data_IF_897808548006
#
_entry.id   IF_897808548006
#
_cell.length_a   1.000
_cell.length_b   1.000
_cell.length_c   1.000
_cell.angle_alpha   90.00
_cell.angle_beta   90.00
_cell.angle_gamma   90.00
#
_symmetry.space_group_name_H-M   'P 1'
#
loop_
_entity.id
_entity.type
_entity.pdbx_description
1 polymer ?
#
# COMPACT_ATOMS: atom_id res chain seq x y z
N UNK A 1 -22.52 -32.12 6.06
CA UNK A 1 -21.12 -32.60 5.97
C UNK A 1 -20.32 -31.90 6.09
N UNK A 2 -20.14 -31.35 6.42
CA UNK A 2 -19.12 -29.74 7.09
C UNK A 2 -19.09 -29.34 8.23
N UNK A 3 -19.96 -29.58 9.08
CA UNK A 3 -19.90 -29.33 10.42
C UNK A 3 -19.20 -30.51 11.40
N UNK A 4 -18.37 -30.68 11.26
CA UNK A 4 -17.56 -32.09 12.24
C UNK A 4 -16.34 -32.13 12.20
N UNK A 5 -15.47 -31.23 11.40
CA UNK A 5 -14.24 -30.82 11.72
C UNK A 5 -13.70 -29.90 12.10
N UNK A 6 -14.72 -29.25 13.33
CA UNK A 6 -14.57 -28.49 14.30
C UNK A 6 -14.61 -28.74 15.89
N UNK A 7 -14.05 -29.79 16.08
CA UNK A 7 -14.32 -30.62 16.98
C UNK A 7 -13.03 -31.64 17.80
N UNK A 8 -11.80 -31.26 16.97
CA UNK A 8 -10.49 -31.58 17.41
C UNK A 8 -9.75 -31.21 17.44
N UNK A 9 -9.01 -31.19 18.66
CA UNK A 9 -7.76 -30.70 19.71
C UNK A 9 -7.16 -30.22 18.28
N UNK A 10 -7.18 -28.46 18.59
CA UNK A 10 -6.47 -27.65 17.61
C UNK A 10 -4.69 -28.40 17.56
N UNK A 11 -4.12 -28.73 16.94
CA UNK A 11 -2.98 -28.93 16.38
C UNK A 11 -2.08 -29.64 15.75
N UNK A 12 -3.23 -30.29 14.42
CA UNK A 12 -2.32 -31.60 14.10
C UNK A 12 -2.66 -31.01 12.22
N UNK A 13 -3.16 -30.40 11.92
CA UNK A 13 -2.93 -29.94 10.46
C UNK A 13 -1.68 -29.55 10.22
N UNK A 14 -0.71 -29.70 9.89
CA UNK A 14 0.56 -29.20 9.19
C UNK A 14 0.93 -28.81 7.37
N UNK A 15 0.61 -28.21 7.51
CA UNK A 15 1.59 -27.47 5.67
C UNK A 15 2.59 -27.03 5.54
N UNK A 16 3.00 -28.07 3.85
CA UNK A 16 3.74 -28.03 3.83
C UNK A 16 4.89 -26.77 3.00
N UNK A 17 5.27 -26.87 2.21
CA UNK A 17 5.84 -25.37 1.40
C UNK A 17 4.53 -24.98 0.47
N UNK A 18 4.20 -23.76 0.55
CA UNK A 18 3.19 -23.15 -0.05
C UNK A 18 3.73 -21.86 -0.89
N UNK A 19 3.68 -21.92 -2.11
CA UNK A 19 3.83 -20.87 -2.88
C UNK A 19 2.93 -19.77 -3.13
N UNK A 20 1.82 -19.87 -3.10
CA UNK A 20 0.62 -18.96 -2.48
C UNK A 20 -0.72 -19.68 -1.84
N UNK A 21 -1.38 -18.76 -1.00
CA UNK A 21 -2.27 -19.10 0.05
C UNK A 21 -2.83 -18.00 -0.53
N UNK A 22 -4.31 -18.42 -0.87
CA UNK A 22 -5.31 -17.69 -0.61
C UNK A 22 -6.51 -17.79 -0.44
N UNK A 23 -7.18 -17.11 1.27
CA UNK A 23 -7.93 -17.22 2.03
C UNK A 23 -9.33 -16.68 1.79
N UNK A 24 -10.61 -16.67 1.67
CA UNK A 24 -11.80 -15.92 1.50
C UNK A 24 -12.57 -15.90 2.70
N UNK A 25 -13.15 -14.92 2.88
CA UNK A 25 -14.68 -14.99 3.97
C UNK A 25 -13.70 -15.76 5.16
N UNK A 26 -14.84 -16.92 5.54
CA UNK A 26 -14.84 -17.52 6.76
C UNK A 26 -13.71 -19.20 6.87
N UNK A 27 -12.87 -18.43 5.14
CA UNK A 27 -11.76 -19.78 5.08
C UNK A 27 -10.80 -19.46 6.09
N UNK A 28 -10.57 -17.94 6.19
CA UNK A 28 -9.66 -17.19 6.61
C UNK A 28 -9.46 -17.37 8.17
N UNK A 29 -10.38 -17.66 8.97
CA UNK A 29 -10.58 -18.43 10.47
C UNK A 29 -9.23 -19.21 10.61
N UNK A 30 -9.29 -19.90 9.31
CA UNK A 30 -8.06 -21.03 9.22
C UNK A 30 -6.25 -20.72 9.90
N UNK A 31 -6.42 -19.57 9.54
CA UNK A 31 -5.02 -18.72 10.22
C UNK A 31 -5.30 -18.75 11.64
N UNK A 32 -6.43 -19.30 12.54
CA UNK A 32 -6.11 -19.38 14.02
C UNK A 32 -5.61 -20.60 14.66
N UNK A 33 -6.06 -21.52 13.19
CA UNK A 33 -6.10 -23.11 13.88
C UNK A 33 -4.73 -24.07 13.16
N UNK A 34 -3.82 -23.38 12.59
CA UNK A 34 -3.13 -24.23 11.43
C UNK A 34 -1.85 -24.03 12.50
N UNK A 35 -1.06 -24.56 12.71
CA UNK A 35 0.43 -24.70 12.82
C UNK A 35 1.48 -25.10 11.65
N UNK A 36 2.47 -24.00 12.10
CA UNK A 36 3.58 -24.05 10.82
C UNK A 36 4.60 -24.57 11.68
N UNK A 37 5.24 -25.58 10.60
CA UNK A 37 7.27 -26.23 10.93
C UNK A 37 7.91 -24.56 10.77
N UNK A 38 8.98 -25.23 11.32
CA UNK A 38 10.13 -24.25 11.09
C UNK A 38 10.28 -24.19 9.60
N UNK A 39 10.36 -25.18 8.31
CA UNK A 39 10.76 -24.99 7.11
C UNK A 39 9.80 -24.77 5.85
N UNK A 40 8.64 -23.99 6.53
CA UNK A 40 7.13 -23.91 5.98
C UNK A 40 6.74 -22.62 5.34
N UNK A 41 7.07 -22.65 4.49
CA UNK A 41 7.19 -21.01 3.78
C UNK A 41 6.09 -20.90 2.67
N UNK A 42 5.21 -19.65 3.40
CA UNK A 42 4.48 -18.96 2.38
C UNK A 42 4.78 -18.05 1.54
N UNK A 43 5.05 -18.05 0.26
CA UNK A 43 5.43 -16.96 -0.53
C UNK A 43 4.48 -15.95 -0.62
N UNK A 44 3.45 -16.10 -1.21
CA UNK A 44 2.23 -15.22 -1.20
C UNK A 44 1.11 -15.32 -0.64
N UNK A 45 0.23 -14.51 0.22
CA UNK A 45 -0.73 -14.89 0.97
C UNK A 45 -1.48 -13.49 0.46
N UNK A 46 -2.96 -14.23 0.43
CA UNK A 46 -3.80 -13.20 -0.05
C UNK A 46 -4.85 -13.20 0.75
N UNK A 47 -5.31 -12.66 1.40
CA UNK A 47 -6.89 -12.38 2.52
C UNK A 47 -8.19 -11.77 1.69
N UNK A 48 -9.33 -12.03 2.04
CA UNK A 48 -10.47 -11.33 1.49
C UNK A 48 -11.18 -11.75 1.79
N UNK A 49 -11.98 -10.42 2.96
CA UNK A 49 -12.95 -10.26 4.05
C UNK A 49 -14.03 -9.10 3.23
N UNK A 50 -15.51 -9.61 2.90
CA UNK A 50 -16.74 -8.88 2.92
C UNK A 50 -17.19 -8.10 3.68
N UNK A 51 -17.15 -9.13 4.95
CA UNK A 51 -17.79 -8.65 6.30
C UNK A 51 -17.03 -9.08 7.43
N UNK A 52 -17.41 -7.87 8.54
CA UNK A 52 -16.69 -7.87 10.15
C UNK A 52 -16.30 -9.52 10.14
N UNK A 53 -17.91 -10.15 10.46
CA UNK A 53 -17.82 -11.99 10.98
C UNK A 53 -16.41 -12.35 10.43
N UNK A 54 -16.17 -12.08 9.12
CA UNK A 54 -15.01 -13.30 8.75
C UNK A 54 -14.17 -13.00 9.78
N UNK A 55 -13.48 -12.08 10.45
CA UNK A 55 -12.18 -11.44 10.85
C UNK A 55 -11.97 -11.60 12.39
N UNK A 56 -13.69 -11.52 12.74
CA UNK A 56 -14.09 -11.51 14.19
C UNK A 56 -12.94 -12.26 15.15
N UNK A 57 -12.96 -13.03 14.64
CA UNK A 57 -12.31 -14.53 15.30
C UNK A 57 -10.33 -14.20 15.47
N UNK A 58 -10.16 -13.66 13.99
CA UNK A 58 -8.58 -13.36 14.18
C UNK A 58 -8.13 -12.08 15.26
N UNK A 59 -9.39 -10.87 14.61
CA UNK A 59 -9.13 -9.69 15.90
C UNK A 59 -9.27 -10.03 17.46
N UNK A 60 -9.82 -11.34 17.51
CA UNK A 60 -9.83 -11.32 19.39
C UNK A 60 -8.49 -12.34 19.63
N UNK A 61 -8.04 -12.71 18.58
CA UNK A 61 -6.98 -13.80 18.99
C UNK A 61 -5.64 -12.87 19.21
N UNK A 62 -4.92 -13.03 20.26
CA UNK A 62 -3.68 -12.58 20.34
C UNK A 62 -2.60 -13.46 19.77
N UNK A 63 -3.05 -13.92 18.64
CA UNK A 63 -2.51 -15.63 18.46
C UNK A 63 -0.87 -15.57 17.54
N UNK A 64 -0.05 -15.71 18.72
CA UNK A 64 1.67 -16.25 18.59
C UNK A 64 1.34 -17.06 16.73
N UNK A 65 0.55 -17.85 16.65
CA UNK A 65 0.25 -18.52 15.37
C UNK A 65 0.59 -17.68 14.27
N UNK A 66 -0.85 -16.51 14.29
CA UNK A 66 -0.76 -15.38 13.42
C UNK A 66 0.81 -15.06 13.25
N UNK A 67 1.41 -14.78 13.59
CA UNK A 67 2.89 -13.86 13.54
C UNK A 67 3.92 -15.01 13.19
N UNK A 68 3.82 -15.92 13.74
CA UNK A 68 4.62 -17.30 13.19
C UNK A 68 4.79 -17.46 11.41
N UNK A 69 3.63 -16.99 10.95
CA UNK A 69 3.34 -17.27 9.71
C UNK A 69 3.74 -15.68 8.74
N UNK A 70 3.34 -14.84 9.27
CA UNK A 70 3.75 -13.37 8.95
C UNK A 70 5.63 -13.05 8.72
N UNK A 71 6.25 -13.95 9.46
CA UNK A 71 7.35 -13.90 9.42
C UNK A 71 8.52 -14.60 7.86
N UNK A 72 7.28 -15.47 7.65
CA UNK A 72 7.89 -16.04 6.47
C UNK A 72 7.04 -15.61 4.78
N UNK A 73 5.65 -14.47 5.15
CA UNK A 73 5.50 -14.07 3.83
C UNK A 73 6.28 -12.95 3.38
N UNK A 74 6.48 -13.26 2.10
CA UNK A 74 7.00 -11.93 0.80
C UNK A 74 6.39 -10.95 0.42
N UNK A 75 5.18 -11.85 0.32
CA UNK A 75 3.80 -10.88 -0.77
C UNK A 75 2.61 -11.12 0.11
N UNK A 76 2.20 -9.91 0.72
CA UNK A 76 0.62 -9.55 1.79
C UNK A 76 0.11 -9.28 1.04
N UNK A 77 -1.03 -9.81 0.31
CA UNK A 77 -1.98 -9.07 -0.15
C UNK A 77 -3.90 -8.72 1.25
N UNK A 78 -4.26 -7.95 1.56
CA UNK A 78 -4.95 -7.71 2.34
C UNK A 78 -6.69 -6.85 1.56
N UNK A 79 -7.41 -7.31 1.45
CA UNK A 79 -8.85 -6.87 0.66
C UNK A 79 -10.09 -6.72 0.99
N UNK A 80 -11.01 -5.69 1.39
CA UNK A 80 -11.96 -5.91 2.46
C UNK A 80 -11.70 -5.42 3.81
N UNK A 81 -12.33 -6.34 4.55
CA UNK A 81 -12.25 -6.25 6.21
C UNK A 81 -10.96 -6.85 6.69
N UNK A 82 -10.27 -7.63 5.35
CA UNK A 82 -9.01 -8.31 5.83
C UNK A 82 -7.68 -7.67 6.30
N UNK A 83 -7.96 -6.04 5.93
CA UNK A 83 -6.93 -4.63 5.82
C UNK A 83 -7.38 -4.78 7.77
N UNK A 84 -8.03 -4.80 7.92
CA UNK A 84 -8.28 -4.93 9.87
C UNK A 84 -7.39 -5.78 10.33
N UNK A 85 -6.56 -6.59 10.26
CA UNK A 85 -6.22 -7.79 11.11
C UNK A 85 -4.39 -7.04 10.73
N UNK A 86 -4.41 -6.02 10.05
CA UNK A 86 -2.73 -5.31 9.40
C UNK A 86 -2.01 -5.43 10.93
N UNK A 87 -2.62 -4.53 11.96
CA UNK A 87 -2.34 -4.16 13.05
C UNK A 87 -1.79 -5.20 14.10
N UNK A 88 -2.86 -6.33 13.29
CA UNK A 88 -2.60 -7.39 14.38
C UNK A 88 -1.37 -8.42 13.84
N UNK A 89 -0.95 -8.36 12.41
CA UNK A 89 0.34 -9.39 12.16
C UNK A 89 1.53 -8.70 12.21
N UNK A 90 1.09 -7.66 13.38
CA UNK A 90 2.98 -6.48 13.99
C UNK A 90 3.82 -6.45 12.99
N UNK A 91 3.86 -6.45 11.57
CA UNK A 91 4.97 -5.44 11.04
C UNK A 91 5.62 -4.81 10.98
N UNK A 92 6.78 -5.71 11.73
CA UNK A 92 8.18 -4.66 12.50
C UNK A 92 9.91 -4.83 11.94
N UNK A 93 10.38 -4.23 11.95
CA UNK A 93 11.68 -3.90 11.26
C UNK A 93 12.14 -5.12 10.59
N UNK A 94 12.16 -6.39 11.14
CA UNK A 94 12.68 -7.74 10.93
C UNK A 94 11.85 -8.16 9.84
N UNK A 95 10.78 -7.66 9.68
CA UNK A 95 9.70 -8.75 8.77
C UNK A 95 9.99 -8.25 7.38
N UNK A 96 9.88 -9.98 6.26
CA UNK A 96 10.13 -10.05 5.36
C UNK A 96 9.46 -9.94 4.30
N UNK A 97 8.19 -9.40 4.74
CA UNK A 97 7.21 -8.19 3.51
C UNK A 97 8.09 -7.90 2.75
N UNK A 98 8.27 -8.35 1.48
CA UNK A 98 8.71 -7.39 0.22
C UNK A 98 7.45 -6.88 -0.22
N UNK A 99 6.06 -7.64 -0.97
CA UNK A 99 5.43 -6.57 -1.54
C UNK A 99 3.54 -6.94 -0.02
N UNK A 100 3.49 -5.33 -0.40
CA UNK A 100 2.20 -4.84 0.20
C UNK A 100 1.14 -4.70 -0.37
N UNK A 101 0.25 -5.36 -0.87
CA UNK A 101 -0.92 -4.59 -1.33
C UNK A 101 -2.13 -4.77 -0.41
N UNK A 102 -2.87 -3.27 -0.66
CA UNK A 102 -3.94 -3.02 0.05
C UNK A 102 -5.58 -2.55 -0.41
N UNK A 103 -6.34 -3.22 -0.45
CA UNK A 103 -7.33 -2.86 -0.99
C UNK A 103 -8.84 -2.65 -0.78
N UNK A 104 -9.30 -1.57 -0.46
CA UNK A 104 -10.67 -0.80 0.29
C UNK A 104 -11.58 -0.41 -0.51
N UNK A 105 -12.38 -1.06 -0.89
CA UNK A 105 -13.60 -0.81 -1.83
C UNK A 105 -14.59 0.06 -1.02
N UNK A 106 -14.69 -0.18 0.48
CA UNK A 106 -15.54 0.97 1.39
C UNK A 106 -14.80 1.71 2.38
N UNK A 107 -15.46 2.40 3.18
CA UNK A 107 -14.75 3.16 4.13
C UNK A 107 -14.35 2.23 5.33
N UNK A 108 -15.83 1.47 5.47
CA UNK A 108 -15.91 0.56 6.68
C UNK A 108 -14.74 -0.42 6.68
N UNK A 109 -13.87 -0.66 5.47
CA UNK A 109 -12.56 -1.37 5.20
C UNK A 109 -11.79 -1.15 6.30
N UNK A 110 -11.31 0.56 6.87
CA UNK A 110 -10.19 0.67 6.90
C UNK A 110 -10.44 1.53 8.73
N UNK A 111 -12.04 1.92 8.87
CA UNK A 111 -12.16 2.74 9.97
C UNK A 111 -11.77 2.70 11.18
N UNK A 112 -11.49 1.13 11.71
CA UNK A 112 -11.06 0.82 13.31
C UNK A 112 -9.78 0.72 12.64
N UNK A 113 -8.94 0.89 12.01
CA UNK A 113 -7.25 1.54 11.88
C UNK A 113 -7.35 2.96 11.83
N UNK A 114 -7.81 3.69 11.47
CA UNK A 114 -8.17 5.15 11.45
C UNK A 114 -8.04 5.45 12.81
N UNK A 115 -9.20 5.27 13.33
CA UNK A 115 -9.13 5.22 14.49
C UNK A 115 -8.02 5.04 15.84
N UNK A 116 -7.83 4.21 15.05
CA UNK A 116 -6.52 4.00 16.02
C UNK A 116 -5.12 4.96 16.27
N UNK A 117 -5.09 5.84 17.28
CA UNK A 117 -4.37 6.82 17.58
C UNK A 117 -2.77 6.78 17.05
N UNK A 118 -2.15 5.51 17.34
CA UNK A 118 -0.68 5.32 17.26
C UNK A 118 -0.42 5.13 15.80
N UNK A 119 -0.40 6.11 15.64
CA UNK A 119 0.50 5.62 13.77
C UNK A 119 1.77 5.16 13.53
N UNK A 120 2.29 4.98 14.76
CA UNK A 120 4.01 4.23 14.22
C UNK A 120 4.00 2.81 14.82
N UNK A 121 2.04 2.29 14.68
CA UNK A 121 1.94 0.49 15.13
C UNK A 121 1.70 -0.13 13.78
N UNK A 122 1.44 0.93 12.37
CA UNK A 122 0.69 0.06 11.41
C UNK A 122 1.67 -0.83 10.59
N UNK A 123 2.31 -0.21 9.87
CA UNK A 123 3.45 -1.08 8.92
C UNK A 123 4.82 -0.54 9.56
N UNK A 124 5.89 -1.25 9.42
CA UNK A 124 6.89 -0.62 9.14
C UNK A 124 7.74 -1.09 7.58
N UNK A 125 8.52 -0.45 6.86
CA UNK A 125 8.07 -0.03 5.89
C UNK A 125 9.99 -0.14 5.30
N UNK A 126 10.78 0.19 6.12
CA UNK A 126 12.25 -0.05 5.71
C UNK A 126 12.67 -0.83 4.68
N UNK A 127 12.03 -2.45 4.52
CA UNK A 127 12.78 -3.47 3.89
C UNK A 127 11.25 -4.00 2.50
N UNK A 128 10.90 -3.14 2.65
CA UNK A 128 9.68 -3.53 1.70
C UNK A 128 10.05 -2.87 0.14
N UNK A 129 9.72 -3.62 -0.93
CA UNK A 129 10.20 -2.94 -2.41
C UNK A 129 8.96 -2.56 -2.82
N UNK A 130 7.64 -3.01 -2.46
CA UNK A 130 6.37 -2.52 -2.99
C UNK A 130 5.32 -2.16 -2.34
N UNK A 131 4.88 -1.10 -2.62
CA UNK A 131 3.27 -0.91 -1.87
C UNK A 131 2.39 -0.65 -2.57
N UNK A 132 1.05 -1.42 -2.41
CA UNK A 132 0.06 -0.80 -3.67
C UNK A 132 -1.21 -0.81 -2.83
N UNK A 133 -1.60 0.40 -2.37
CA UNK A 133 -2.39 0.99 -1.79
C UNK A 133 -4.21 0.98 -3.38
N UNK A 134 -5.15 0.59 -3.26
CA UNK A 134 -6.18 0.69 -3.81
C UNK A 134 -7.99 1.01 -3.41
N UNK A 135 -8.27 1.99 -4.00
CA UNK A 135 -9.67 2.67 -3.22
C UNK A 135 -9.22 3.13 -1.69
N UNK A 136 -10.11 3.40 -0.45
CA UNK A 136 -9.90 4.04 0.51
C UNK A 136 -9.02 3.62 1.31
N UNK A 137 -8.52 2.52 1.20
CA UNK A 137 -7.14 2.08 1.64
C UNK A 137 -5.47 2.73 1.19
N UNK A 138 -5.84 3.75 0.15
CA UNK A 138 -5.38 5.09 0.09
C UNK A 138 -4.75 5.95 1.36
N UNK A 139 -6.14 5.76 2.18
CA UNK A 139 -6.05 6.81 3.34
C UNK A 139 -5.28 6.13 4.40
N UNK A 140 -4.48 5.46 4.16
CA UNK A 140 -3.68 4.67 5.58
C UNK A 140 -2.43 4.99 4.94
N UNK A 141 -2.13 5.30 3.44
CA UNK A 141 -0.65 5.91 3.83
C UNK A 141 -0.18 6.87 4.57
N UNK A 142 -1.23 7.92 4.95
CA UNK A 142 -0.55 9.02 5.88
C UNK A 142 -0.27 8.33 7.18
N UNK A 143 -0.92 6.74 7.55
CA UNK A 143 -0.65 6.34 8.68
C UNK A 143 -0.05 5.23 8.84
N UNK A 144 1.33 5.15 7.20
CA UNK A 144 2.26 4.55 7.40
C UNK A 144 3.42 4.87 7.76
N UNK A 145 4.51 4.04 8.61
CA UNK A 145 5.59 4.59 9.02
C UNK A 145 7.13 4.57 7.85
N UNK A 146 6.76 5.17 7.05
CA UNK A 146 7.87 5.38 5.85
C UNK A 146 9.40 5.60 6.57
N UNK A 147 10.42 5.33 6.42
CA UNK A 147 11.47 5.90 6.56
C UNK A 147 12.00 6.88 5.79
N UNK A 148 12.76 7.82 6.52
CA UNK A 148 13.50 8.83 5.47
C UNK A 148 14.47 8.09 4.12
N UNK A 149 15.44 6.98 4.41
CA UNK A 149 16.02 6.44 3.67
C UNK A 149 15.93 5.37 3.55
N UNK A 150 14.44 5.29 3.27
CA UNK A 150 13.53 4.28 2.56
C UNK A 150 13.72 3.86 0.94
N UNK A 151 14.18 2.92 0.76
CA UNK A 151 14.62 2.94 -0.87
C UNK A 151 13.52 1.82 -1.41
N UNK A 152 12.39 2.25 -1.66
CA UNK A 152 11.50 1.60 -1.91
C UNK A 152 11.24 1.59 -3.40
N UNK A 153 11.25 0.44 -4.35
CA UNK A 153 11.11 0.39 -5.51
C UNK A 153 10.19 0.97 -6.73
N UNK A 154 8.83 0.65 -5.86
CA UNK A 154 7.25 0.89 -6.50
C UNK A 154 6.29 1.04 -5.35
N UNK A 155 5.92 2.64 -6.04
CA UNK A 155 4.68 2.52 -4.88
C UNK A 155 3.34 2.89 -6.28
N UNK A 156 2.23 2.66 -5.85
CA UNK A 156 1.15 2.28 -6.75
C UNK A 156 0.36 2.70 -6.08
N UNK A 157 -1.12 3.90 -5.87
CA UNK A 157 -2.36 4.50 -5.91
C UNK A 157 -2.99 4.07 -6.85
N UNK A 158 -4.19 3.96 -6.47
CA UNK A 158 -5.31 3.52 -7.33
C UNK A 158 -6.79 3.95 -6.92
N UNK A 159 -7.18 4.98 -7.27
CA UNK A 159 -8.35 5.58 -6.56
C UNK A 159 -9.91 5.76 -7.45
N UNK A 160 -10.50 5.17 -7.16
CA UNK A 160 -11.44 5.07 -8.87
C UNK A 160 -12.58 6.22 -8.47
N UNK A 161 -12.56 6.38 -7.50
CA UNK A 161 -13.78 7.65 -7.04
C UNK A 161 -12.85 8.44 -6.09
N UNK A 162 -13.70 9.74 -6.26
CA UNK A 162 -13.00 10.80 -4.99
C UNK A 162 -12.77 10.83 -3.83
N UNK A 163 -13.96 10.14 -3.19
CA UNK A 163 -13.99 9.51 -1.80
C UNK A 163 -12.80 8.44 -1.01
N UNK A 164 -12.25 8.08 -2.32
CA UNK A 164 -10.66 7.19 -1.80
C UNK A 164 -9.65 8.20 -1.08
N UNK A 165 -10.20 9.20 -1.64
CA UNK A 165 -8.79 10.31 -1.36
C UNK A 165 -9.36 11.94 -0.60
N UNK A 166 -10.57 11.71 -0.16
CA UNK A 166 -10.76 12.99 0.31
C UNK A 166 -10.20 13.69 1.44
N UNK A 167 -9.72 12.67 2.90
CA UNK A 167 -9.07 12.75 3.79
C UNK A 167 -7.40 13.06 3.55
N UNK A 168 -6.95 13.04 2.25
CA UNK A 168 -5.57 13.09 1.78
C UNK A 168 -5.81 14.73 1.24
N UNK A 169 -6.46 14.59 0.54
CA UNK A 169 -6.37 16.28 0.57
C UNK A 169 -6.88 17.53 1.16
N UNK A 170 -7.47 17.02 2.26
CA UNK A 170 -7.11 18.00 3.52
C UNK A 170 -5.96 18.25 3.88
N UNK A 171 -4.87 17.11 3.43
CA UNK A 171 -3.54 17.65 4.37
C UNK A 171 -3.10 18.48 3.48
N UNK A 172 -1.58 19.09 4.49
CA UNK A 172 -1.21 20.49 3.86
C UNK A 172 -0.03 19.25 2.57
N UNK A 173 0.49 20.33 1.74
CA UNK A 173 1.29 20.10 0.85
C UNK A 173 2.50 19.04 1.20
N UNK A 174 2.91 18.03 0.76
CA UNK A 174 4.45 17.52 1.16
C UNK A 174 4.17 16.60 2.91
N UNK A 175 3.17 16.63 3.23
CA UNK A 175 2.83 16.05 4.62
C UNK A 175 2.97 14.58 4.32
N UNK A 176 2.79 13.78 2.98
CA UNK A 176 2.94 12.11 3.14
C UNK A 176 4.44 11.74 2.93
N UNK A 177 5.19 11.95 3.73
CA UNK A 177 6.42 11.77 3.18
C UNK A 177 6.50 10.18 2.91
N UNK A 178 7.32 9.86 1.64
CA UNK A 178 7.12 8.34 1.20
C UNK A 178 8.82 8.08 1.02
N UNK A 179 9.53 8.78 1.42
CA UNK A 179 11.10 8.96 0.76
C UNK A 179 12.27 8.88 -0.14
N UNK A 180 13.02 7.77 -0.53
CA UNK A 180 13.45 7.29 -1.90
C UNK A 180 12.56 6.50 -2.57
N UNK A 181 12.48 6.28 -3.53
CA UNK A 181 11.35 5.77 -4.32
C UNK A 181 11.50 6.10 -5.98
N UNK A 182 12.09 4.80 -6.50
CA UNK A 182 12.45 4.39 -7.98
C UNK A 182 11.09 4.63 -8.84
N UNK A 183 9.99 4.30 -8.30
CA UNK A 183 9.19 4.32 -9.48
C UNK A 183 7.59 4.56 -8.46
N UNK A 184 6.91 5.79 -9.23
CA UNK A 184 5.75 6.65 -8.60
C UNK A 184 4.91 6.06 -10.04
N UNK A 185 3.59 5.37 -9.34
CA UNK A 185 3.01 5.53 -10.57
C UNK A 185 0.93 5.81 -9.34
N UNK A 186 0.63 6.67 -10.40
CA UNK A 186 -1.03 7.53 -9.83
C UNK A 186 -2.00 6.59 -10.95
N UNK A 187 -3.10 6.59 -10.43
CA UNK A 187 -3.76 6.00 -11.20
C UNK A 187 -5.66 6.94 -11.20
N UNK A 188 -6.11 7.52 -12.09
CA UNK A 188 -6.96 8.06 -11.56
C UNK A 188 -7.10 9.21 -10.73
N UNK A 189 -8.64 9.50 -9.98
CA UNK A 189 -8.42 10.33 -8.79
C UNK A 189 -6.84 10.21 -7.76
N UNK A 190 -6.08 9.46 -7.73
CA UNK A 190 -4.55 9.14 -7.06
C UNK A 190 -3.87 10.39 -7.55
N UNK A 191 -3.73 10.86 -8.31
CA UNK A 191 -2.98 11.85 -9.13
C UNK A 191 -3.14 13.06 -8.51
N UNK A 192 -4.04 13.23 -7.88
CA UNK A 192 -4.51 14.02 -7.15
C UNK A 192 -3.76 14.47 -5.99
N UNK A 193 -2.89 13.64 -5.64
CA UNK A 193 -2.36 13.37 -4.26
C UNK A 193 -1.60 14.22 -4.46
N UNK A 194 -0.46 14.19 -5.70
CA UNK A 194 0.66 14.26 -6.00
C UNK A 194 1.28 15.27 -5.22
N UNK A 195 0.51 16.77 -4.87
CA UNK A 195 1.18 17.73 -4.35
C UNK A 195 1.12 17.60 -2.56
N UNK A 196 0.79 16.37 -2.45
CA UNK A 196 0.60 15.61 -0.83
C UNK A 196 1.88 14.81 -0.55
N UNK A 197 2.22 14.54 -1.19
CA UNK A 197 3.52 13.43 -1.31
C UNK A 197 4.81 14.16 -1.01
N UNK A 198 5.33 13.93 0.10
CA UNK A 198 6.48 14.99 -0.31
C UNK A 198 7.70 13.65 -0.24
N UNK A 199 8.91 13.94 -1.04
CA UNK A 199 9.92 13.04 -1.70
C UNK A 199 11.09 13.51 -1.17
N UNK A 200 12.41 12.56 -1.02
CA UNK A 200 13.09 12.94 -1.00
C UNK A 200 14.28 13.62 -1.40
N UNK A 201 14.59 14.95 -1.11
CA UNK A 201 15.45 15.92 -2.38
C UNK A 201 16.91 15.40 -3.01
N UNK A 202 17.38 14.49 -2.63
CA UNK A 202 18.45 13.29 -3.22
C UNK A 202 17.53 12.50 -4.17
N UNK A 203 16.06 12.52 -4.39
CA UNK A 203 16.01 10.92 -5.21
C UNK A 203 15.79 10.72 -6.20
N UNK A 204 16.37 10.33 -7.16
CA UNK A 204 16.42 9.71 -8.42
C UNK A 204 15.32 8.85 -8.74
N UNK A 205 14.41 9.99 -9.48
CA UNK A 205 12.86 8.42 -9.61
C UNK A 205 13.25 7.82 -11.10
N UNK A 206 13.32 6.60 -11.23
CA UNK A 206 13.23 6.12 -12.77
C UNK A 206 12.29 6.11 -13.83
N UNK A 207 11.21 6.19 -12.42
CA UNK A 207 9.47 6.63 -13.95
C UNK A 207 8.82 7.04 -12.60
N UNK A 208 8.16 8.52 -12.99
CA UNK A 208 6.60 8.99 -12.69
C UNK A 208 5.87 8.53 -13.89
N UNK A 209 4.77 7.74 -13.52
CA UNK A 209 3.51 7.29 -14.20
C UNK A 209 1.90 8.30 -13.59
N UNK A 210 1.46 8.36 -14.37
CA UNK A 210 -0.03 9.23 -13.97
C UNK A 210 -0.34 8.73 -15.19
N UNK A 211 -1.83 8.46 -15.18
CA UNK A 211 -2.86 7.82 -15.97
C UNK A 211 -3.92 8.42 -15.28
N UNK A 212 -4.68 9.30 -16.34
CA UNK A 212 -6.20 10.13 -16.35
C UNK A 212 -6.73 9.59 -17.39
N UNK A 213 -7.58 9.08 -17.22
CA UNK A 213 -9.14 8.52 -18.10
C UNK A 213 -9.92 9.66 -18.78
N UNK A 214 -9.93 10.22 -17.33
CA UNK A 214 -10.84 11.74 -17.20
C UNK A 214 -10.52 12.83 -17.29
N UNK A 215 -11.39 14.23 -17.17
CA UNK A 215 -10.76 14.77 -16.81
C UNK A 215 -10.60 15.46 -15.53
N UNK A 216 -11.95 15.02 -14.77
CA UNK A 216 -12.04 14.78 -13.26
C UNK A 216 -11.22 14.31 -12.59
N UNK A 217 -10.18 13.64 -13.22
CA UNK A 217 -9.23 13.50 -12.12
C UNK A 217 -8.08 14.19 -11.45
N UNK A 218 -7.79 15.16 -12.58
CA UNK A 218 -6.74 16.44 -12.46
C UNK A 218 -7.19 17.27 -12.12
N UNK A 219 -8.76 17.65 -11.79
CA UNK A 219 -8.92 18.98 -11.62
C UNK A 219 -8.34 19.70 -10.46
N UNK A 220 -8.07 19.01 -9.34
CA UNK A 220 -7.25 20.08 -8.19
C UNK A 220 -5.96 20.42 -8.52
N UNK A 221 -5.14 19.88 -9.24
CA UNK A 221 -4.11 19.79 -10.16
C UNK A 221 -3.74 20.95 -11.21
N UNK A 222 -4.92 20.96 -12.12
CA UNK A 222 -5.17 22.32 -12.73
C UNK A 222 -5.34 23.43 -12.26
N UNK A 223 -5.72 23.82 -11.01
CA UNK A 223 -5.47 24.96 -10.36
C UNK A 223 -4.28 25.51 -9.46
N UNK A 224 -3.41 24.32 -9.38
CA UNK A 224 -1.88 24.55 -9.04
C UNK A 224 -0.80 25.81 -9.88
N UNK A 225 0.13 26.63 -9.18
CA UNK A 225 0.70 27.34 -10.54
C UNK A 225 1.49 26.37 -10.89
N UNK A 226 2.14 26.82 -12.18
CA UNK A 226 3.19 25.86 -12.69
C UNK A 226 4.28 26.21 -12.15
N UNK A 227 5.06 25.06 -12.08
CA UNK A 227 5.87 24.02 -11.60
C UNK A 227 5.72 24.60 -10.04
N UNK A 228 4.61 24.38 -9.28
CA UNK A 228 4.90 24.04 -7.96
C UNK A 228 5.03 22.59 -7.09
N UNK A 229 4.25 21.56 -7.94
CA UNK A 229 4.42 20.63 -7.81
C UNK A 229 5.73 19.66 -8.01
N UNK A 230 6.89 20.05 -6.98
CA UNK A 230 8.16 19.70 -6.90
C UNK A 230 8.22 18.27 -6.77
N UNK A 231 8.83 17.17 -8.02
CA UNK A 231 8.72 15.64 -7.70
C UNK A 231 10.04 15.42 -8.03
N UNK A 232 11.09 16.33 -7.84
CA UNK A 232 12.48 16.00 -8.11
C UNK A 232 13.33 15.20 -9.66
N UNK A 233 14.37 14.42 -9.15
CA UNK A 233 15.05 14.28 -10.62
C UNK A 233 14.13 13.16 -11.01
N UNK A 234 14.24 12.32 -12.31
CA UNK A 234 13.51 11.92 -12.92
C UNK A 234 13.98 11.52 -14.12
N UNK A 235 14.32 10.08 -14.79
CA UNK A 235 14.34 9.49 -15.88
C UNK A 235 13.69 9.10 -16.73
N UNK A 236 12.45 9.48 -16.42
CA UNK A 236 10.95 8.83 -17.47
C UNK A 236 10.00 9.28 -16.80
N UNK A 237 9.37 10.55 -17.12
CA UNK A 237 7.95 10.96 -17.22
C UNK A 237 7.23 10.11 -18.36
N UNK A 238 5.91 9.42 -17.97
CA UNK A 238 4.58 8.95 -18.54
C UNK A 238 3.42 9.60 -17.95
N UNK A 239 2.82 10.45 -18.96
CA UNK A 239 1.36 10.54 -18.40
C UNK A 239 0.48 10.47 -19.94
N UNK A 240 -0.33 9.79 -19.14
CA UNK A 240 -1.27 9.13 -20.17
C UNK A 240 -2.76 9.88 -19.68
N UNK A 241 -3.42 10.10 -20.71
CA UNK A 241 -4.57 10.52 -21.36
C UNK A 241 -5.20 11.78 -20.82
N UNK A 242 -5.32 12.53 -19.92
CA UNK A 242 -5.55 14.00 -19.60
C UNK A 242 -4.45 14.27 -18.38
N UNK A 243 -3.68 13.46 -18.37
CA UNK A 243 -2.58 13.65 -17.30
C UNK A 243 -1.67 14.39 -18.01
N UNK A 244 -1.39 14.54 -19.73
CA UNK A 244 -0.25 15.49 -20.54
C UNK A 244 -0.58 17.28 -19.79
N UNK A 245 -2.12 17.17 -19.25
CA UNK A 245 -2.60 18.70 -19.13
C UNK A 245 -1.88 19.52 -17.79
N UNK A 246 -1.63 18.61 -17.02
CA UNK A 246 -0.77 19.02 -15.90
C UNK A 246 0.80 18.93 -15.99
N UNK A 247 1.45 18.84 -17.14
CA UNK A 247 2.65 18.47 -17.08
C UNK A 247 3.71 20.25 -16.78
N UNK A 248 3.05 21.22 -16.76
CA UNK A 248 3.49 22.45 -16.96
C UNK A 248 3.02 22.61 -15.10
N UNK A 249 2.57 21.80 -14.58
CA UNK A 249 2.26 22.36 -13.24
C UNK A 249 3.44 21.39 -12.20
N UNK A 250 4.21 20.16 -13.17
CA UNK A 250 5.43 19.90 -12.22
C UNK A 250 6.54 20.48 -12.33
N UNK A 251 7.30 20.62 -11.55
CA UNK A 251 8.56 21.08 -11.08
C UNK A 251 9.78 19.56 -11.07
N UNK A 252 10.62 19.49 -11.90
CA UNK A 252 11.44 18.68 -12.00
C UNK A 252 12.65 18.54 -13.15
N UNK A 253 13.52 17.76 -12.48
CA UNK A 253 14.93 17.79 -13.64
C UNK A 253 15.27 16.40 -14.24
N UNK A 254 14.85 16.25 -15.28
CA UNK A 254 15.06 15.26 -16.29
C UNK A 254 16.68 14.66 -16.75
N UNK A 255 16.23 13.52 -16.30
CA UNK A 255 17.97 12.89 -16.37
C UNK A 255 18.11 12.30 -17.83
N UNK A 256 19.15 12.43 -18.31
CA UNK A 256 19.31 11.99 -20.04
C UNK A 256 19.96 10.44 -19.83
N UNK A 257 19.94 9.01 -20.57
CA UNK A 257 20.81 8.45 -20.66
C UNK A 257 22.11 8.22 -20.51
N UNK A 258 22.59 10.14 -20.76
CA UNK A 258 24.01 9.97 -20.74
C UNK A 258 24.61 10.57 -18.97
N UNK A 259 23.56 10.84 -18.34
CA UNK A 259 23.45 11.05 -16.87
C UNK A 259 23.52 12.83 -17.07
N UNK A 260 22.97 13.51 -17.90
CA UNK A 260 23.28 15.10 -18.18
C UNK A 260 22.25 15.25 -17.54
N UNK A 261 22.14 16.20 -16.51
CA UNK A 261 20.62 16.93 -15.97
C UNK A 261 20.63 18.20 -16.69
N UNK A 262 18.86 18.12 -17.63
CA UNK A 262 18.34 19.36 -17.73
C UNK A 262 17.14 19.83 -17.13
N UNK A 263 17.36 21.21 -16.65
CA UNK A 263 15.40 21.59 -15.96
C UNK A 263 15.66 21.78 -16.99
N UNK A 264 14.17 21.25 -16.83
CA UNK A 264 12.90 21.36 -18.41
C UNK A 264 11.99 22.48 -18.19
N UNK A 265 12.89 23.44 -18.41
CA UNK A 265 12.02 25.26 -19.06
C UNK A 265 10.84 24.95 -19.67
N UNK A 266 9.92 24.48 -19.62
CA UNK A 266 8.69 25.55 -20.31
C UNK A 266 8.56 26.55 -19.89
#
# INVERSE_FOLDING_TARGET
MWTDILKEESNTTWIGRVKKMTLFEHTMQILTSIGMYEENMIEELVLDAYKTEHITEILKTGNKNILAWIEKVKKLELRGYAIQILPKLRIHKENVIKELVLCARKAEHITEILKTENKSTLVWIEKMKKLELCGHAIQLLSRLRIPEENKMKELVLNAYNPEHIIEILELENKTIWIGKIRKLRLFYYAIQILPKLGIHGENVMEELYLNACFPEYIYGILEEKDKSIWIGRVWRINLEGHANEIKDKLDFTEIKPDGKEEIVSS
#
